data_IF_321164271608
#
_entry.id   IF_321164271608
#
_cell.length_a   1.000
_cell.length_b   1.000
_cell.length_c   1.000
_cell.angle_alpha   90.00
_cell.angle_beta   90.00
_cell.angle_gamma   90.00
#
_symmetry.space_group_name_H-M   'P 1'
#
loop_
_entity.id
_entity.type
_entity.pdbx_description
1 polymer ?
#
# COMPACT_ATOMS: atom_id res chain seq x y z
N UNK A 1 23.32 -10.07 58.84
CA UNK A 1 23.14 -11.15 58.57
C UNK A 1 21.73 -11.47 58.22
N UNK A 2 21.84 -11.89 56.95
CA UNK A 2 22.32 -12.45 55.80
C UNK A 2 20.87 -12.58 54.61
N UNK A 3 21.19 -11.12 53.52
CA UNK A 3 20.66 -11.16 52.10
C UNK A 3 20.71 -12.51 51.52
N UNK A 4 19.61 -13.03 51.30
CA UNK A 4 19.17 -14.13 50.25
C UNK A 4 19.07 -13.67 48.85
N UNK A 5 20.20 -13.04 48.22
CA UNK A 5 20.13 -13.05 46.53
C UNK A 5 19.55 -14.33 46.01
N UNK A 6 18.25 -14.52 45.41
CA UNK A 6 18.71 -16.02 44.57
C UNK A 6 18.93 -15.53 43.17
N UNK A 7 20.20 -15.34 42.87
CA UNK A 7 20.40 -15.62 41.94
C UNK A 7 19.88 -16.72 40.52
N UNK A 8 19.23 -16.29 39.91
CA UNK A 8 18.90 -17.46 38.30
C UNK A 8 19.58 -16.73 37.21
N UNK A 9 20.61 -17.96 36.55
CA UNK A 9 20.99 -17.54 35.44
C UNK A 9 20.18 -16.89 34.42
N UNK A 10 20.92 -15.72 33.88
CA UNK A 10 20.57 -15.23 32.53
C UNK A 10 20.12 -16.10 31.76
N UNK A 11 18.63 -15.95 31.65
CA UNK A 11 18.34 -16.93 30.14
C UNK A 11 18.84 -16.16 28.53
N UNK A 12 19.55 -15.02 28.78
CA UNK A 12 20.13 -14.32 27.43
C UNK A 12 21.17 -14.98 26.43
N UNK A 13 21.63 -16.00 27.39
CA UNK A 13 23.06 -16.99 26.92
C UNK A 13 22.36 -17.69 25.38
N UNK A 14 20.92 -18.51 25.80
CA UNK A 14 20.89 -19.42 25.01
C UNK A 14 20.53 -19.03 23.58
N UNK A 15 19.88 -17.42 24.01
CA UNK A 15 19.12 -17.05 22.78
C UNK A 15 20.17 -16.39 21.62
N UNK A 16 21.48 -16.48 22.21
CA UNK A 16 22.41 -15.99 21.07
C UNK A 16 23.20 -17.13 20.44
N UNK A 17 23.21 -18.09 21.31
CA UNK A 17 23.35 -19.37 20.50
C UNK A 17 22.82 -20.11 19.41
N UNK A 18 21.26 -19.74 19.60
CA UNK A 18 20.14 -20.18 18.36
C UNK A 18 20.25 -19.23 17.30
N UNK A 19 20.77 -18.08 17.75
CA UNK A 19 20.67 -16.99 16.65
C UNK A 19 21.89 -16.95 15.79
N UNK A 20 23.19 -17.41 16.05
CA UNK A 20 24.41 -17.69 15.03
C UNK A 20 23.97 -18.99 14.71
N UNK A 21 23.56 -20.19 15.04
CA UNK A 21 22.93 -21.69 14.63
C UNK A 21 22.42 -21.19 12.80
N UNK A 22 21.25 -20.52 13.26
CA UNK A 22 20.40 -19.85 11.92
C UNK A 22 21.29 -19.40 10.80
N UNK A 23 22.30 -18.62 11.36
CA UNK A 23 22.75 -18.04 10.25
C UNK A 23 23.54 -18.71 9.86
N UNK A 24 24.59 -19.63 10.10
CA UNK A 24 24.99 -20.47 9.84
C UNK A 24 24.02 -21.69 9.06
N UNK A 25 23.86 -22.10 9.08
CA UNK A 25 22.64 -23.27 8.02
C UNK A 25 21.86 -22.42 7.28
N UNK A 26 21.71 -20.75 6.77
CA UNK A 26 21.77 -20.53 5.67
C UNK A 26 22.56 -19.73 4.31
N UNK A 27 23.75 -19.98 4.73
CA UNK A 27 24.89 -20.33 4.03
C UNK A 27 25.16 -21.31 3.33
N UNK A 28 24.97 -22.11 3.64
CA UNK A 28 25.24 -24.19 3.58
C UNK A 28 25.11 -23.92 2.07
N UNK A 29 23.96 -23.84 1.61
CA UNK A 29 22.79 -23.98 0.49
C UNK A 29 22.97 -23.55 -0.87
N UNK A 30 24.21 -23.72 -1.64
CA UNK A 30 24.15 -23.15 -3.28
C UNK A 30 24.24 -24.54 -3.88
N UNK A 31 22.41 -25.29 -4.50
CA UNK A 31 22.71 -26.49 -5.33
C UNK A 31 23.76 -25.99 -6.92
N UNK A 32 24.96 -26.60 -7.39
CA UNK A 32 25.59 -26.49 -8.18
C UNK A 32 24.55 -27.32 -9.31
N UNK A 33 24.27 -26.27 -10.97
CA UNK A 33 23.28 -26.86 -11.39
C UNK A 33 24.41 -27.70 -12.56
N UNK A 34 23.42 -29.02 -12.45
CA UNK A 34 24.05 -29.72 -13.34
C UNK A 34 23.61 -30.31 -14.93
N UNK A 35 24.10 -29.27 -15.75
CA UNK A 35 23.59 -29.58 -17.04
C UNK A 35 23.81 -30.88 -17.72
N UNK A 36 22.43 -31.52 -18.34
CA UNK A 36 22.90 -33.09 -19.01
C UNK A 36 21.84 -32.15 -20.23
N UNK A 37 22.42 -32.12 -21.43
CA UNK A 37 21.91 -32.09 -22.92
C UNK A 37 21.94 -33.85 -23.39
N UNK A 38 20.54 -33.98 -23.75
CA UNK A 38 20.21 -35.02 -24.50
C UNK A 38 19.56 -34.99 -25.71
N UNK A 39 19.88 -34.83 -27.12
CA UNK A 39 19.34 -34.33 -28.21
C UNK A 39 17.78 -35.84 -28.56
N UNK A 40 17.32 -35.84 -28.90
CA UNK A 40 16.29 -36.44 -29.94
C UNK A 40 15.43 -35.56 -30.80
N UNK A 41 15.21 -35.67 -31.69
CA UNK A 41 14.70 -35.38 -32.80
C UNK A 41 13.08 -35.86 -33.08
N UNK A 42 12.85 -34.50 -34.17
CA UNK A 42 11.37 -34.87 -34.69
C UNK A 42 10.85 -35.63 -34.96
N UNK A 43 9.52 -35.53 -34.81
CA UNK A 43 8.20 -35.47 -35.96
C UNK A 43 6.86 -34.87 -35.79
N UNK A 44 6.53 -34.22 -36.69
CA UNK A 44 5.42 -32.74 -36.96
C UNK A 44 3.95 -33.65 -36.16
N UNK A 45 3.29 -32.59 -36.44
CA UNK A 45 1.76 -32.60 -37.02
C UNK A 45 1.07 -30.91 -36.36
N UNK A 46 0.96 -30.27 -37.51
CA UNK A 46 0.15 -29.37 -37.52
C UNK A 46 -1.04 -29.14 -36.64
N UNK A 47 -1.41 -28.57 -35.66
CA UNK A 47 -2.84 -28.40 -35.07
C UNK A 47 -2.88 -27.26 -33.97
N UNK A 48 -3.56 -26.38 -34.52
CA UNK A 48 -3.71 -24.63 -33.92
C UNK A 48 -3.68 -24.72 -32.37
N UNK A 49 -3.42 -24.79 -31.42
CA UNK A 49 -3.64 -24.57 -30.21
C UNK A 49 -4.18 -23.31 -29.98
N UNK A 50 -5.43 -23.37 -29.76
CA UNK A 50 -6.40 -21.79 -29.16
C UNK A 50 -5.11 -21.77 -27.56
N UNK A 51 -5.17 -20.55 -27.64
CA UNK A 51 -4.30 -19.87 -26.38
C UNK A 51 -5.72 -19.87 -25.45
N UNK A 52 -5.76 -20.93 -24.79
CA UNK A 52 -6.75 -20.80 -23.38
C UNK A 52 -5.48 -20.23 -22.49
N UNK A 53 -5.41 -19.23 -22.43
CA UNK A 53 -4.33 -18.76 -20.99
C UNK A 53 -5.16 -18.93 -19.87
N UNK A 54 -4.82 -19.39 -19.11
CA UNK A 54 -5.75 -19.57 -17.26
C UNK A 54 -5.83 -18.28 -17.05
N UNK A 55 -6.49 -17.72 -16.62
CA UNK A 55 -7.30 -16.37 -15.75
C UNK A 55 -5.53 -16.27 -14.97
N UNK A 56 -5.31 -14.94 -15.81
CA UNK A 56 -4.04 -14.93 -14.96
C UNK A 56 -3.78 -14.68 -13.27
N UNK A 57 -3.37 -15.46 -12.47
CA UNK A 57 -3.41 -15.73 -11.27
C UNK A 57 -2.70 -14.45 -11.23
N UNK A 58 -2.88 -13.51 -10.65
CA UNK A 58 -1.95 -12.02 -10.10
C UNK A 58 -0.77 -12.98 -9.30
N UNK A 59 0.38 -12.70 -9.75
CA UNK A 59 1.28 -12.83 -8.54
C UNK A 59 0.87 -12.34 -7.15
N UNK A 60 1.21 -13.29 -6.62
CA UNK A 60 1.06 -13.43 -5.15
C UNK A 60 2.22 -11.95 -4.54
N UNK A 61 1.32 -11.08 -4.27
CA UNK A 61 1.97 -9.60 -3.74
C UNK A 61 2.86 -10.26 -2.43
N UNK A 62 4.14 -9.96 -2.64
CA UNK A 62 4.94 -10.23 -1.48
C UNK A 62 4.31 -9.17 0.13
N UNK A 63 4.43 -9.50 1.43
CA UNK A 63 4.51 -9.04 2.29
C UNK A 63 4.95 -7.07 2.56
N UNK A 64 4.84 -6.05 2.81
CA UNK A 64 3.87 -6.24 3.57
C UNK A 64 2.65 -5.93 2.09
N UNK A 65 3.08 -5.52 1.33
CA UNK A 65 1.97 -5.00 0.15
C UNK A 65 1.06 -4.08 0.76
N UNK A 66 1.74 -2.95 1.11
CA UNK A 66 1.03 -1.32 1.87
C UNK A 66 0.66 -0.86 0.74
N UNK A 67 -0.31 -0.73 0.66
CA UNK A 67 -1.62 0.23 -0.75
C UNK A 67 -2.91 0.91 0.21
N UNK A 68 -2.42 2.62 -0.51
CA UNK A 68 -3.41 2.85 -0.04
C UNK A 68 -4.47 3.52 -1.01
N UNK A 69 -5.53 3.27 -1.32
CA UNK A 69 -6.50 3.60 -2.15
C UNK A 69 -7.57 4.88 -2.26
N UNK A 70 -7.85 5.49 -2.79
CA UNK A 70 -8.83 7.14 -3.03
C UNK A 70 -9.77 6.78 -3.73
N UNK A 71 -10.80 8.04 -3.59
CA UNK A 71 -11.47 8.09 -5.09
C UNK A 71 -10.70 8.64 -5.96
N UNK A 72 -11.23 8.32 -6.91
CA UNK A 72 -10.40 9.11 -8.22
C UNK A 72 -11.54 10.26 -8.70
N UNK A 73 -12.40 10.39 -8.13
CA UNK A 73 -13.43 11.58 -8.60
C UNK A 73 -13.02 12.59 -7.62
N UNK A 74 -12.68 14.19 -8.11
CA UNK A 74 -12.70 14.99 -7.32
C UNK A 74 -13.93 15.10 -6.43
N UNK A 75 -13.61 15.36 -5.16
CA UNK A 75 -15.09 15.49 -4.41
C UNK A 75 -15.20 16.97 -4.16
N UNK A 76 -15.86 17.95 -3.91
CA UNK A 76 -16.39 19.13 -3.58
C UNK A 76 -15.59 19.83 -2.11
N UNK A 77 -15.61 20.73 -2.05
CA UNK A 77 -15.11 21.07 -0.55
C UNK A 77 -16.51 20.93 0.55
N UNK A 78 -16.53 20.17 1.80
CA UNK A 78 -17.36 19.85 2.56
C UNK A 78 -18.17 18.44 1.90
N UNK A 79 -17.40 17.76 0.70
CA UNK A 79 -18.25 16.63 1.08
C UNK A 79 -16.58 15.50 1.61
N UNK A 80 -17.55 14.20 1.98
CA UNK A 80 -17.25 13.10 2.68
C UNK A 80 -16.15 12.60 1.19
N UNK A 81 -14.39 12.23 1.92
CA UNK A 81 -14.02 11.61 1.19
C UNK A 81 -13.61 10.47 2.29
N UNK A 82 -13.20 9.12 1.73
CA UNK A 82 -12.75 8.13 2.63
C UNK A 82 -11.36 7.56 1.45
N UNK A 83 -9.88 7.50 2.16
CA UNK A 83 -9.05 6.99 2.14
C UNK A 83 -9.35 5.28 2.61
N UNK A 84 -8.41 4.35 1.98
CA UNK A 84 -8.65 2.88 2.61
C UNK A 84 -6.74 2.06 2.52
N UNK A 85 -6.61 1.98 3.59
CA UNK A 85 -5.29 1.51 3.26
C UNK A 85 -5.37 -0.03 3.56
N UNK A 86 -4.55 -1.02 3.09
CA UNK A 86 -3.89 -2.12 2.76
C UNK A 86 -2.66 -2.47 3.29
N UNK A 87 -2.76 -4.22 4.13
CA UNK A 87 -1.09 -4.14 4.35
C UNK A 87 -1.35 -5.90 4.51
N UNK A 88 -0.39 -6.79 4.84
CA UNK A 88 0.04 -7.72 4.83
C UNK A 88 0.50 -8.05 5.76
N UNK A 89 0.56 -8.80 6.68
CA UNK A 89 1.63 -9.17 7.46
C UNK A 89 2.07 -11.06 8.06
N UNK A 90 3.53 -11.66 8.23
CA UNK A 90 3.35 -12.89 8.60
C UNK A 90 3.35 -12.89 10.26
N UNK A 91 3.27 -11.68 11.09
CA UNK A 91 2.79 -11.64 12.06
C UNK A 91 1.50 -10.92 12.05
N UNK A 92 0.35 -12.07 12.88
CA UNK A 92 -1.16 -12.46 12.64
C UNK A 92 -1.55 -11.18 13.99
N UNK A 93 -0.99 -11.54 15.43
CA UNK A 93 -1.30 -10.99 16.11
C UNK A 93 0.19 -9.60 16.88
N UNK A 94 1.43 -9.87 16.29
CA UNK A 94 2.47 -8.26 15.84
C UNK A 94 2.10 -7.61 14.95
N UNK A 95 0.96 -6.68 14.77
CA UNK A 95 0.88 -5.91 13.68
C UNK A 95 0.23 -5.10 13.99
N UNK A 96 0.39 -3.56 13.37
CA UNK A 96 -0.81 -2.74 13.47
C UNK A 96 -0.61 -1.65 12.34
N UNK A 97 -1.80 -1.24 11.90
CA UNK A 97 -2.18 -0.10 10.54
C UNK A 97 -2.60 0.86 11.56
N UNK A 98 -2.12 2.02 10.70
CA UNK A 98 -2.80 2.98 11.34
C UNK A 98 -2.80 4.75 10.48
N UNK A 99 -3.00 5.56 10.77
CA UNK A 99 -2.64 6.95 10.19
C UNK A 99 -2.66 8.13 10.55
N UNK A 100 -1.38 8.64 9.99
CA UNK A 100 -1.04 10.16 10.40
C UNK A 100 -1.45 10.89 9.79
N UNK A 101 -1.47 12.42 10.01
CA UNK A 101 -1.32 13.34 8.84
C UNK A 101 -0.16 14.44 9.48
N UNK A 102 0.61 15.24 8.67
CA UNK A 102 1.88 16.21 8.57
C UNK A 102 2.69 15.43 9.87
N UNK A 103 2.79 14.48 10.05
CA UNK A 103 3.61 13.89 11.02
C UNK A 103 2.71 13.70 12.54
N UNK A 104 1.82 14.06 12.47
CA UNK A 104 0.92 13.93 13.91
C UNK A 104 -0.48 12.55 13.55
N UNK A 105 -0.67 12.17 15.03
CA UNK A 105 -2.17 11.09 14.70
C UNK A 105 -3.36 11.90 13.96
N UNK A 106 -4.33 11.36 13.69
CA UNK A 106 -5.36 12.19 13.22
C UNK A 106 -6.16 12.74 14.03
N UNK A 107 -6.32 11.93 15.52
CA UNK A 107 -7.23 12.86 16.63
C UNK A 107 -6.45 14.23 16.85
N UNK A 108 -5.29 14.97 16.49
CA UNK A 108 -4.53 15.63 17.12
C UNK A 108 -4.75 16.42 15.56
N UNK A 109 -5.06 16.54 14.52
CA UNK A 109 -5.47 16.92 13.50
C UNK A 109 -6.59 17.97 13.47
N UNK A 110 -6.69 19.26 12.45
CA UNK A 110 -7.69 20.04 12.43
C UNK A 110 -9.05 19.87 11.86
N UNK A 111 -10.11 19.61 11.92
CA UNK A 111 -11.05 19.33 10.85
C UNK A 111 -12.02 18.49 11.38
N UNK A 112 -12.70 17.72 10.48
CA UNK A 112 -13.54 16.61 10.84
C UNK A 112 -13.15 15.20 10.06
N UNK A 113 -11.95 14.53 10.96
CA UNK A 113 -11.52 13.40 10.14
C UNK A 113 -11.54 12.29 11.24
N UNK A 114 -11.86 10.73 10.71
CA UNK A 114 -11.72 9.76 11.80
C UNK A 114 -11.61 8.52 11.07
N UNK A 115 -10.42 8.10 11.99
CA UNK A 115 -9.77 7.24 11.95
C UNK A 115 -11.03 5.58 12.05
N UNK A 116 -11.27 4.79 10.96
CA UNK A 116 -11.68 3.67 10.85
C UNK A 116 -11.21 2.77 12.10
N UNK A 117 -11.80 1.39 12.60
CA UNK A 117 -11.11 0.08 13.52
C UNK A 117 -10.27 -0.67 12.59
N UNK A 118 -9.10 -1.25 12.60
CA UNK A 118 -8.21 -2.03 12.21
C UNK A 118 -9.04 -3.09 11.66
N UNK A 119 -9.59 -3.84 10.73
CA UNK A 119 -9.86 -5.05 10.39
C UNK A 119 -8.87 -5.53 9.66
N UNK A 120 -9.21 -7.36 10.51
CA UNK A 120 -8.15 -8.04 10.12
C UNK A 120 -8.72 -9.31 8.96
N UNK A 121 -8.20 -9.94 8.40
CA UNK A 121 -8.76 -11.39 7.91
C UNK A 121 -7.56 -12.13 7.84
N UNK A 122 -7.77 -13.71 8.29
CA UNK A 122 -6.55 -14.42 8.35
C UNK A 122 -6.52 -15.18 6.83
N UNK A 123 -5.21 -15.40 6.20
CA UNK A 123 -5.09 -15.78 5.04
C UNK A 123 -4.34 -17.09 5.27
N UNK A 124 -4.00 -18.15 4.87
CA UNK A 124 -3.23 -19.14 4.28
C UNK A 124 -1.99 -18.92 5.27
N UNK A 125 -1.26 -17.98 4.74
CA UNK A 125 0.26 -17.43 4.77
C UNK A 125 0.20 -16.16 5.76
N UNK A 126 -0.40 -15.25 5.85
CA UNK A 126 -0.46 -14.35 6.07
C UNK A 126 -1.82 -13.68 6.62
N UNK A 127 -1.78 -12.26 7.54
CA UNK A 127 -3.12 -11.95 7.91
C UNK A 127 -2.83 -10.39 6.85
N UNK A 128 -4.13 -10.48 6.67
CA UNK A 128 -4.11 -8.99 5.86
C UNK A 128 -5.15 -7.70 6.71
N UNK A 129 -4.68 -7.03 6.72
CA UNK A 129 -5.19 -5.60 7.57
C UNK A 129 -5.98 -4.60 6.69
N UNK A 130 -6.81 -3.93 6.97
CA UNK A 130 -7.30 -2.79 6.66
C UNK A 130 -7.99 -1.88 7.15
N UNK A 131 -7.84 -0.59 6.76
CA UNK A 131 -7.81 0.38 8.21
C UNK A 131 -8.24 1.80 6.84
N UNK A 132 -9.44 2.17 7.04
CA UNK A 132 -9.90 3.54 6.47
C UNK A 132 -9.39 4.95 7.25
N UNK A 133 -9.71 5.55 6.39
CA UNK A 133 -9.31 7.33 7.16
C UNK A 133 -11.03 8.00 6.47
N UNK A 134 -11.77 8.78 7.09
CA UNK A 134 -12.53 9.39 6.59
C UNK A 134 -12.67 10.52 6.78
N UNK A 135 -12.25 11.61 5.93
CA UNK A 135 -12.63 12.54 5.87
C UNK A 135 -14.22 13.20 5.83
N UNK A 136 -14.58 13.66 6.98
CA UNK A 136 -16.29 13.67 6.96
C UNK A 136 -16.59 14.67 6.33
N UNK A 137 -15.83 16.51 6.30
CA UNK A 137 -15.62 17.69 5.69
C UNK A 137 -14.40 18.47 5.03
N UNK A 138 -14.58 18.13 4.25
CA UNK A 138 -13.05 18.32 3.07
C UNK A 138 -12.91 19.66 3.09
N UNK A 139 -11.71 20.33 3.53
CA UNK A 139 -11.29 21.55 4.04
C UNK A 139 -9.94 22.01 2.73
N UNK A 140 -9.76 23.20 2.62
CA UNK A 140 -8.45 23.87 1.87
C UNK A 140 -7.32 23.02 2.38
N UNK A 141 -7.19 23.04 3.69
CA UNK A 141 -6.24 22.84 4.98
C UNK A 141 -6.07 20.66 4.15
N UNK A 142 -7.32 20.49 4.36
CA UNK A 142 -7.08 18.53 4.46
C UNK A 142 -6.65 18.40 2.99
N UNK A 143 -7.30 19.12 1.64
CA UNK A 143 -6.55 18.99 0.91
C UNK A 143 -4.80 18.49 0.61
N UNK A 144 -4.27 19.59 1.12
CA UNK A 144 -2.87 19.96 1.43
C UNK A 144 -2.03 19.29 2.21
N UNK A 145 -2.86 18.46 3.57
CA UNK A 145 -2.16 17.68 4.27
C UNK A 145 -1.62 16.28 4.17
N UNK A 146 -0.35 16.39 3.94
CA UNK A 146 0.06 14.86 3.89
C UNK A 146 0.06 13.93 5.03
N UNK A 147 -1.13 12.89 4.45
CA UNK A 147 -1.39 11.47 5.14
C UNK A 147 -0.36 10.54 4.50
N UNK A 148 -0.13 10.06 5.74
CA UNK A 148 0.60 8.75 5.76
C UNK A 148 -0.32 7.73 6.36
N UNK A 149 0.09 6.63 5.38
CA UNK A 149 -0.82 5.51 6.35
C UNK A 149 0.41 4.84 6.59
N UNK A 150 0.68 4.11 7.74
CA UNK A 150 1.95 3.41 8.51
C UNK A 150 1.33 1.37 8.84
N UNK A 151 2.51 1.47 8.40
CA UNK A 151 2.32 0.02 8.32
C UNK A 151 3.42 -0.58 9.51
N UNK A 152 3.03 -1.65 10.87
CA UNK A 152 4.31 -1.95 11.43
C UNK A 152 3.99 -3.86 12.04
N UNK A 153 4.85 -4.00 11.79
CA UNK A 153 5.43 -5.80 12.31
C UNK A 153 6.60 -5.72 12.94
N UNK A 154 6.83 -6.86 13.01
CA UNK A 154 8.22 -7.21 14.38
C UNK A 154 9.57 -7.35 12.95
N UNK A 155 9.20 -7.74 11.89
CA UNK A 155 10.00 -7.57 10.75
C UNK A 155 10.63 -5.73 9.93
N UNK A 156 9.23 -5.03 9.87
CA UNK A 156 9.48 -3.88 9.53
C UNK A 156 8.55 -2.95 9.96
N UNK A 157 8.88 -1.15 9.21
CA UNK A 157 8.09 -0.24 9.14
C UNK A 157 8.36 0.25 8.14
N UNK A 158 6.44 0.32 7.24
CA UNK A 158 6.24 0.70 6.39
C UNK A 158 5.51 2.05 6.22
N UNK A 159 5.55 2.88 4.59
CA UNK A 159 4.44 3.85 5.38
C UNK A 159 4.49 4.39 3.48
N UNK A 160 3.40 4.58 3.49
CA UNK A 160 2.77 5.57 2.15
C UNK A 160 1.88 6.61 2.24
N UNK A 161 2.51 7.78 1.78
CA UNK A 161 2.55 8.79 1.58
C UNK A 161 0.94 9.80 0.41
N UNK A 162 0.07 10.42 0.97
CA UNK A 162 -1.09 10.83 0.00
C UNK A 162 -1.09 12.14 0.47
N UNK A 163 -1.18 12.99 -0.95
CA UNK A 163 -1.85 14.34 -0.42
C UNK A 163 -2.71 14.17 -1.66
N UNK A 164 -3.83 15.03 -1.31
CA UNK A 164 -5.03 14.52 -2.28
C UNK A 164 -4.98 15.76 -3.58
N UNK A 165 -4.10 16.96 -2.70
CA UNK A 165 -3.85 17.97 -4.03
C UNK A 165 -2.87 17.21 -5.44
N UNK A 166 -2.24 16.68 -5.12
CA UNK A 166 -1.69 15.98 -5.98
C UNK A 166 -1.86 14.84 -6.68
N UNK A 167 -2.70 14.13 -5.86
CA UNK A 167 -3.64 13.19 -6.74
C UNK A 167 -4.54 13.27 -7.68
N UNK A 168 -5.05 14.65 -7.47
CA UNK A 168 -6.03 15.12 -8.51
C UNK A 168 -5.55 15.80 -8.96
N UNK A 169 -4.29 16.76 -9.10
CA UNK A 169 -3.71 17.29 -10.44
C UNK A 169 -3.34 16.17 -11.43
N UNK A 170 -2.85 15.02 -10.45
CA UNK A 170 -1.85 13.61 -11.54
C UNK A 170 -3.18 13.29 -12.54
N UNK A 171 -4.70 13.33 -11.66
CA UNK A 171 -5.40 12.21 -12.69
C UNK A 171 -5.85 13.48 -13.77
N UNK A 172 -6.41 14.85 -13.51
CA UNK A 172 -6.18 15.99 -14.54
C UNK A 172 -5.52 15.68 -15.73
N UNK A 173 -3.73 15.46 -15.35
CA UNK A 173 -2.65 14.77 -16.37
C UNK A 173 -3.19 14.07 -16.98
N UNK A 174 -3.93 12.60 -16.36
CA UNK A 174 -3.99 11.95 -17.39
C UNK A 174 -5.20 11.17 -18.35
N UNK A 175 -6.07 12.31 -17.84
CA UNK A 175 -7.48 12.24 -18.30
C UNK A 175 -7.15 13.30 -19.60
N UNK A 176 -6.99 13.16 -20.83
CA UNK A 176 -7.03 14.31 -22.10
C UNK A 176 -8.14 15.25 -21.64
N UNK A 177 -7.70 16.42 -21.76
CA UNK A 177 -8.89 17.31 -21.29
C UNK A 177 -10.09 17.68 -22.48
N UNK A 178 -11.11 17.40 -21.72
CA UNK A 178 -12.09 17.94 -22.92
C UNK A 178 -12.10 18.81 -22.83
N UNK A 179 -11.53 19.26 -24.36
CA UNK A 179 -11.74 20.70 -25.06
C UNK A 179 -13.12 21.40 -24.22
N UNK A 180 -12.83 22.24 -23.65
CA UNK A 180 -13.85 23.37 -23.53
C UNK A 180 -13.63 23.88 -24.59
N UNK A 181 -14.43 23.57 -25.86
CA UNK A 181 -14.57 24.45 -26.85
C UNK A 181 -15.01 25.86 -26.70
N UNK A 182 -14.33 27.16 -26.34
CA UNK A 182 -13.94 28.48 -26.38
C UNK A 182 -15.37 29.14 -27.21
N UNK A 183 -16.68 29.20 -26.78
CA UNK A 183 -17.85 30.01 -27.34
C UNK A 183 -16.90 31.65 -27.70
N UNK A 184 -16.66 31.42 -29.20
CA UNK A 184 -16.21 32.34 -30.44
C UNK A 184 -17.20 33.49 -29.71
N UNK A 185 -16.40 34.79 -29.04
CA UNK A 185 -17.73 35.59 -28.89
C UNK A 185 -17.97 36.45 -30.13
N UNK A 186 -19.27 36.28 -30.70
CA UNK A 186 -19.55 37.19 -31.70
C UNK A 186 -19.83 38.56 -31.13
N UNK A 187 -19.02 39.91 -31.28
CA UNK A 187 -19.21 41.10 -31.09
C UNK A 187 -20.43 41.31 -31.84
N UNK A 188 -21.80 42.18 -31.69
CA UNK A 188 -22.79 43.42 -32.36
C UNK A 188 -21.53 44.25 -32.48
N UNK A 189 -21.98 44.11 -33.74
CA UNK A 189 -21.28 45.66 -34.28
C UNK A 189 -22.30 47.01 -33.88
N UNK A 190 -21.76 48.63 -33.95
CA UNK A 190 -22.83 49.42 -33.83
C UNK A 190 -23.50 49.71 -35.09
N UNK A 191 -24.60 50.34 -34.27
CA UNK A 191 -25.54 50.68 -35.45
C UNK A 191 -25.17 52.27 -35.95
N UNK A 192 -24.66 52.65 -37.11
CA UNK A 192 -25.24 54.08 -37.41
C UNK A 192 -25.21 54.34 -39.13
N UNK A 193 -26.01 54.66 -39.52
CA UNK A 193 -26.63 56.06 -39.36
C UNK A 193 -26.03 56.89 -40.67
N UNK A 194 -27.38 56.89 -41.56
CA UNK A 194 -27.95 57.67 -42.31
C UNK A 194 -29.26 57.61 -43.49
#
# INVERSE_FOLDING_TARGET
>A
MTMGQNWIPESSSLWVLLYVHIITLLAGTTPVPQTITTATASAGISKDPIPSWPPTLSPAKQCPALEVTWPEVEMPLNGTLTFSCTACSHFPHFSILYWMGNGSFIEHLPGRLREGSTRREPGSTSTRLWRSLVLEELSPALRSTNFSCVFVDPGQVVQRHVILAELWAGLRMVLPGSQEVLPSSHSPGPQQGE
#
